data_IF_676646066568
#
_entry.id   IF_676646066568
#
_cell.length_a   1.000
_cell.length_b   1.000
_cell.length_c   1.000
_cell.angle_alpha   90.00
_cell.angle_beta   90.00
_cell.angle_gamma   90.00
#
_symmetry.space_group_name_H-M   'P 1'
#
loop_
_entity.id
_entity.type
_entity.pdbx_description
1 polymer ?
#
# COMPACT_ATOMS: atom_id res chain seq x y z
N UNK A 1 4.78 32.22 -3.03
CA UNK A 1 5.27 31.38 -3.33
C UNK A 1 6.60 30.59 -2.71
N UNK A 2 7.65 31.73 -3.11
CA UNK A 2 8.77 31.19 -2.59
C UNK A 2 9.10 30.88 -0.72
N UNK A 3 8.10 32.05 -0.07
CA UNK A 3 8.09 32.18 1.28
C UNK A 3 7.52 30.01 1.81
N UNK A 4 6.69 30.05 0.58
CA UNK A 4 6.10 28.57 1.44
C UNK A 4 7.16 27.54 1.57
N UNK A 5 7.96 27.44 0.59
CA UNK A 5 9.11 26.87 0.20
C UNK A 5 10.16 26.90 0.98
N UNK A 6 10.62 27.86 1.07
CA UNK A 6 11.81 28.35 2.85
C UNK A 6 11.23 28.14 3.78
N UNK A 7 10.00 28.38 3.93
CA UNK A 7 9.58 28.06 5.44
C UNK A 7 9.43 26.01 5.53
N UNK A 8 8.86 25.82 4.45
CA UNK A 8 9.00 24.31 5.12
C UNK A 8 10.54 23.67 4.82
N UNK A 9 11.07 24.27 4.05
CA UNK A 9 12.89 23.87 3.95
C UNK A 9 13.49 24.34 5.62
N UNK A 10 13.05 25.22 6.27
CA UNK A 10 13.71 25.82 7.25
C UNK A 10 13.51 24.76 8.76
N UNK A 11 12.44 23.61 8.23
CA UNK A 11 12.27 22.53 9.19
C UNK A 11 13.27 21.68 9.57
N UNK A 12 14.45 21.66 8.30
CA UNK A 12 15.76 21.21 8.64
C UNK A 12 17.18 21.69 8.98
N UNK A 13 16.21 23.00 9.77
CA UNK A 13 18.01 23.57 10.10
C UNK A 13 18.09 22.60 11.69
N UNK A 14 19.29 23.02 12.01
CA UNK A 14 19.84 22.36 12.91
C UNK A 14 18.76 23.27 14.44
N UNK A 15 18.88 24.41 14.40
CA UNK A 15 17.97 24.44 15.65
C UNK A 15 16.66 24.74 15.57
N UNK A 16 15.63 24.34 14.56
CA UNK A 16 14.24 24.00 14.22
C UNK A 16 14.37 22.57 14.80
N UNK A 17 15.27 21.47 14.65
CA UNK A 17 15.00 20.38 14.77
C UNK A 17 15.14 20.02 16.50
N UNK A 18 15.79 20.89 17.11
CA UNK A 18 16.01 20.63 18.43
C UNK A 18 14.99 21.00 19.27
N UNK A 19 14.02 21.68 18.75
CA UNK A 19 12.51 22.60 19.05
C UNK A 19 11.38 22.27 18.80
N UNK A 20 10.93 21.43 19.18
CA UNK A 20 9.43 20.16 18.61
C UNK A 20 8.14 21.09 18.54
N UNK A 21 8.02 22.10 19.67
CA UNK A 21 7.13 23.02 18.75
C UNK A 21 7.41 24.32 17.76
N UNK A 22 8.77 24.38 17.94
CA UNK A 22 8.43 26.00 16.85
C UNK A 22 8.35 24.62 15.49
N UNK A 23 8.40 23.43 15.48
CA UNK A 23 8.07 22.75 14.36
C UNK A 23 6.76 22.56 13.49
N UNK A 24 6.17 22.63 14.59
CA UNK A 24 4.29 22.30 14.86
C UNK A 24 4.44 23.44 14.17
N UNK A 25 4.70 24.81 14.74
CA UNK A 25 4.36 26.38 14.56
C UNK A 25 4.55 26.18 13.38
N UNK A 26 6.15 26.10 12.70
CA UNK A 26 6.65 26.38 11.29
C UNK A 26 5.58 25.97 10.39
N UNK A 27 5.02 25.00 10.29
CA UNK A 27 3.90 23.47 9.52
C UNK A 27 2.78 24.26 9.37
N UNK A 28 2.07 24.34 10.88
CA UNK A 28 1.19 25.10 10.82
C UNK A 28 0.70 26.75 10.08
N UNK A 29 1.65 27.33 10.33
CA UNK A 29 1.95 28.65 10.07
C UNK A 29 1.90 28.79 7.97
N UNK A 30 2.54 27.74 7.86
CA UNK A 30 2.89 27.17 6.38
C UNK A 30 1.63 26.98 5.91
N UNK A 31 1.17 26.02 6.32
CA UNK A 31 -0.31 25.93 5.87
C UNK A 31 -1.17 26.41 6.06
N UNK A 32 -1.36 27.26 6.94
CA UNK A 32 -2.41 28.57 6.50
C UNK A 32 -2.24 29.60 5.50
N UNK A 33 -0.66 29.64 5.32
CA UNK A 33 -0.54 30.93 4.27
C UNK A 33 -0.41 30.12 3.07
N UNK A 34 -0.30 28.66 2.91
CA UNK A 34 -0.97 28.09 1.66
C UNK A 34 -2.11 28.05 1.30
N UNK A 35 -2.92 27.69 2.51
CA UNK A 35 -4.74 28.26 2.47
C UNK A 35 -5.12 29.97 1.60
N UNK A 36 -4.62 30.41 2.30
CA UNK A 36 -5.11 31.77 2.19
C UNK A 36 -3.96 32.66 0.97
N UNK A 37 -3.18 32.18 0.61
CA UNK A 37 -2.34 32.57 -0.65
C UNK A 37 -3.42 32.04 -1.87
N UNK A 38 -3.91 32.86 -2.67
CA UNK A 38 -3.94 32.93 -3.89
C UNK A 38 -2.79 32.43 -4.80
N UNK A 39 -2.64 31.41 -5.17
CA UNK A 39 -1.11 31.44 -5.81
C UNK A 39 -1.34 30.08 -7.11
N UNK A 40 -0.91 30.85 -8.19
CA UNK A 40 -0.30 29.56 -9.62
C UNK A 40 0.15 28.68 -9.21
N UNK A 41 0.05 28.07 -9.78
CA UNK A 41 0.90 26.26 -10.04
C UNK A 41 2.92 27.47 -10.20
N UNK A 42 3.27 26.88 -9.16
CA UNK A 42 4.85 27.11 -9.52
C UNK A 42 5.93 26.07 -9.26
N UNK A 43 7.39 26.64 -9.56
CA UNK A 43 8.79 25.63 -9.27
C UNK A 43 8.68 25.54 -7.82
N UNK A 44 8.39 26.66 -6.99
CA UNK A 44 8.65 26.88 -5.69
C UNK A 44 7.55 25.88 -5.08
N UNK A 45 6.65 26.01 -4.97
CA UNK A 45 5.62 25.09 -4.22
C UNK A 45 5.80 23.76 -5.16
N UNK A 46 5.83 23.10 -6.18
CA UNK A 46 6.89 21.97 -6.72
C UNK A 46 7.70 21.41 -5.55
N UNK A 47 8.89 22.28 -5.22
CA UNK A 47 9.94 22.05 -4.54
C UNK A 47 9.33 21.83 -3.14
N UNK A 48 8.49 22.84 -2.56
CA UNK A 48 7.65 22.71 -1.06
C UNK A 48 7.09 21.02 -1.16
N UNK A 49 6.22 20.74 -1.97
CA UNK A 49 5.74 19.13 -1.86
C UNK A 49 6.90 18.59 -1.65
N UNK A 50 7.88 18.81 -2.33
CA UNK A 50 9.39 17.54 -2.27
C UNK A 50 9.67 17.63 -0.89
N UNK A 51 9.80 18.55 -0.07
CA UNK A 51 10.68 18.65 1.34
C UNK A 51 9.46 18.34 2.00
N UNK A 52 7.82 19.03 1.68
CA UNK A 52 6.79 18.35 2.53
C UNK A 52 6.90 16.93 2.51
N UNK A 53 7.30 15.91 1.46
CA UNK A 53 7.47 14.55 1.36
C UNK A 53 8.56 14.05 2.42
N UNK A 54 9.79 14.43 2.21
CA UNK A 54 10.46 14.32 3.07
C UNK A 54 10.60 14.34 4.19
N UNK A 55 10.08 15.51 4.95
CA UNK A 55 9.44 15.92 6.50
C UNK A 55 8.17 14.83 6.83
N UNK A 56 7.52 13.88 6.32
CA UNK A 56 6.34 13.03 5.97
C UNK A 56 6.79 11.71 6.32
N UNK A 57 8.22 11.63 5.55
CA UNK A 57 9.02 10.33 5.69
C UNK A 57 9.50 9.74 7.01
N UNK A 58 10.05 11.59 7.16
CA UNK A 58 10.99 11.78 8.58
C UNK A 58 9.77 11.80 9.62
N UNK A 59 8.42 11.92 10.22
CA UNK A 59 7.64 11.35 10.61
C UNK A 59 6.94 10.63 10.83
N UNK A 60 6.96 9.65 10.22
CA UNK A 60 6.33 8.67 10.15
C UNK A 60 7.75 7.79 10.21
N UNK A 61 9.03 7.78 10.42
CA UNK A 61 10.13 7.39 10.48
C UNK A 61 10.35 7.41 12.27
N UNK A 62 9.65 8.69 12.50
CA UNK A 62 9.58 9.00 14.40
C UNK A 62 8.79 8.01 14.95
N UNK A 63 7.34 7.89 14.29
CA UNK A 63 6.07 7.39 15.01
C UNK A 63 6.76 5.62 15.27
N UNK A 64 7.60 5.03 14.24
CA UNK A 64 8.07 3.75 14.46
C UNK A 64 8.91 3.13 15.89
N UNK A 65 9.59 4.20 16.05
CA UNK A 65 10.40 4.27 17.69
C UNK A 65 9.88 4.41 18.99
N UNK A 66 8.77 4.79 19.01
CA UNK A 66 7.75 4.97 19.87
C UNK A 66 7.55 3.60 20.99
N UNK A 67 7.98 2.81 20.95
CA UNK A 67 7.88 1.31 21.54
C UNK A 67 8.86 2.10 22.99
N UNK A 68 10.19 2.98 23.31
CA UNK A 68 10.71 3.08 24.57
C UNK A 68 10.49 4.55 24.62
N UNK A 69 9.82 5.11 23.92
CA UNK A 69 9.16 6.86 24.04
C UNK A 69 8.34 7.25 25.20
N UNK A 70 8.38 8.21 25.95
CA UNK A 70 7.23 8.97 26.91
C UNK A 70 6.14 9.00 25.92
N UNK A 71 5.08 8.84 26.32
CA UNK A 71 3.62 9.77 26.16
C UNK A 71 3.48 11.19 25.17
N UNK A 72 4.19 12.17 25.65
CA UNK A 72 4.47 12.99 25.51
C UNK A 72 4.98 13.19 23.83
N UNK A 73 5.87 12.60 23.81
CA UNK A 73 6.77 12.12 22.61
C UNK A 73 6.16 11.59 21.28
N UNK A 74 5.35 10.84 21.63
CA UNK A 74 4.55 10.15 20.67
C UNK A 74 3.15 10.59 20.78
N UNK A 75 2.77 11.44 21.92
CA UNK A 75 1.83 12.30 20.52
C UNK A 75 2.18 13.56 20.08
N UNK A 76 3.62 14.09 20.53
CA UNK A 76 4.20 15.11 18.89
C UNK A 76 4.06 14.38 18.33
N UNK A 77 4.64 13.07 17.72
CA UNK A 77 5.45 12.70 16.72
C UNK A 77 3.59 12.20 15.86
N UNK A 78 3.22 12.01 16.67
CA UNK A 78 1.42 11.96 15.97
C UNK A 78 1.07 13.06 15.57
N UNK A 79 1.03 14.52 15.93
CA UNK A 79 0.86 15.63 15.97
C UNK A 79 1.11 16.23 14.91
N UNK A 80 2.60 15.98 14.35
CA UNK A 80 4.28 16.52 13.53
C UNK A 80 3.67 15.58 12.35
N UNK A 81 2.92 14.64 12.39
CA UNK A 81 2.55 13.73 11.06
C UNK A 81 1.25 14.19 10.47
N UNK A 82 0.30 14.16 11.35
CA UNK A 82 -1.03 15.55 10.72
C UNK A 82 -0.25 16.66 10.30
N UNK A 83 0.07 17.57 11.01
CA UNK A 83 0.01 18.92 10.51
C UNK A 83 1.00 18.58 8.78
N UNK A 84 2.33 17.71 9.10
CA UNK A 84 2.74 17.84 7.75
C UNK A 84 2.01 16.93 6.44
N UNK A 85 1.32 16.17 6.76
CA UNK A 85 0.20 15.38 5.96
C UNK A 85 -0.76 16.48 5.75
N UNK A 86 -1.17 17.30 6.11
CA UNK A 86 -2.35 19.07 5.99
C UNK A 86 -1.36 19.76 5.32
N UNK A 87 -0.31 19.99 5.31
CA UNK A 87 0.42 20.89 4.70
C UNK A 87 0.72 20.22 3.18
N UNK A 88 1.37 18.85 3.38
CA UNK A 88 1.62 18.57 2.10
C UNK A 88 0.34 18.49 1.18
N UNK A 89 -0.99 18.22 1.65
CA UNK A 89 -2.32 18.24 0.88
C UNK A 89 -2.52 19.66 0.61
N UNK A 90 -2.49 20.81 1.10
CA UNK A 90 -2.57 22.21 1.11
C UNK A 90 -1.67 22.68 -0.32
N UNK A 91 0.21 22.12 -0.62
CA UNK A 91 0.21 22.36 -1.68
C UNK A 91 0.46 21.65 -2.45
N UNK A 92 -0.06 20.13 -2.44
CA UNK A 92 -0.90 19.33 -3.63
C UNK A 92 -1.95 19.83 -4.57
N UNK A 93 -2.99 20.29 -3.72
CA UNK A 93 -4.03 21.37 -4.15
C UNK A 93 -3.34 22.71 -5.13
N UNK A 94 -2.52 23.41 -4.35
CA UNK A 94 -1.93 24.53 -5.14
C UNK A 94 -1.28 23.96 -6.32
N UNK A 95 -0.57 22.86 -6.64
CA UNK A 95 -0.03 22.79 -7.91
C UNK A 95 -1.02 22.15 -8.98
N UNK A 96 -2.19 21.80 -8.40
CA UNK A 96 -3.36 21.36 -9.33
C UNK A 96 -3.20 20.39 -10.34
N UNK A 97 -1.88 20.13 -10.70
CA UNK A 97 -2.10 19.13 -11.52
C UNK A 97 -0.91 17.74 -10.55
N UNK A 98 -1.38 16.50 -11.20
CA UNK A 98 -0.66 15.45 -10.63
C UNK A 98 0.99 15.19 -10.99
N UNK A 99 0.74 15.51 -12.30
CA UNK A 99 2.64 15.42 -13.06
C UNK A 99 3.54 15.50 -12.37
N UNK A 100 3.75 16.89 -11.98
CA UNK A 100 4.74 17.36 -11.35
C UNK A 100 5.44 16.50 -9.57
N UNK A 101 3.63 16.00 -8.79
CA UNK A 101 3.96 15.65 -7.62
C UNK A 101 4.04 14.04 -8.19
N UNK A 102 4.02 13.43 -9.19
CA UNK A 102 4.42 11.47 -9.47
C UNK A 102 6.07 11.63 -9.80
N UNK A 103 5.82 12.72 -10.12
CA UNK A 103 7.70 12.70 -10.34
C UNK A 103 8.13 12.86 -9.21
N UNK A 104 7.86 13.78 -8.57
CA UNK A 104 8.42 13.93 -6.84
C UNK A 104 8.08 12.22 -6.54
N UNK A 105 7.29 11.51 -6.42
CA UNK A 105 6.99 10.34 -5.87
C UNK A 105 8.07 9.26 -6.80
N UNK A 106 8.53 9.35 -8.12
CA UNK A 106 9.33 8.53 -8.98
C UNK A 106 10.99 9.05 -8.26
N UNK A 107 11.05 10.01 -8.03
CA UNK A 107 12.30 10.59 -7.35
C UNK A 107 12.92 9.68 -6.08
N UNK A 108 11.74 10.29 -5.38
CA UNK A 108 12.07 9.43 -3.61
C UNK A 108 11.74 7.69 -3.86
N UNK A 109 11.46 6.97 -5.22
CA UNK A 109 11.69 5.76 -5.15
C UNK A 109 12.85 5.17 -5.56
N UNK A 110 13.53 6.06 -6.42
CA UNK A 110 14.70 5.49 -7.80
C UNK A 110 15.76 4.98 -6.94
N UNK A 111 15.81 5.11 -5.31
CA UNK A 111 17.28 4.36 -4.65
C UNK A 111 16.53 4.06 -3.40
N UNK A 112 15.00 2.92 -3.54
CA UNK A 112 14.87 2.64 -2.54
C UNK A 112 15.40 1.56 -1.67
N UNK A 113 15.93 2.05 -0.30
CA UNK A 113 16.78 1.76 0.51
C UNK A 113 16.51 -0.09 0.65
N UNK A 114 17.82 -0.69 0.85
CA UNK A 114 17.24 -2.15 1.29
C UNK A 114 17.68 -2.16 2.43
N UNK A 115 17.43 -1.47 3.58
CA UNK A 115 17.50 -1.45 4.73
C UNK A 115 15.67 -1.07 4.97
N UNK A 116 15.36 -2.25 5.53
CA UNK A 116 13.76 -2.44 5.75
C UNK A 116 12.56 -1.50 6.59
N UNK A 117 13.40 -0.79 7.52
CA UNK A 117 12.62 0.02 7.88
C UNK A 117 12.89 1.50 6.67
N UNK A 118 13.92 1.70 6.28
CA UNK A 118 13.74 3.12 5.23
C UNK A 118 12.97 2.63 4.17
N UNK A 119 12.78 1.36 3.89
CA UNK A 119 12.19 1.63 2.46
C UNK A 119 10.29 1.20 2.97
N UNK A 120 10.09 0.91 4.15
CA UNK A 120 8.90 0.83 4.54
C UNK A 120 8.30 2.18 4.97
N UNK A 121 9.39 3.04 5.78
CA UNK A 121 8.61 4.59 5.37
C UNK A 121 8.70 5.35 4.42
N UNK A 122 9.41 4.71 3.43
CA UNK A 122 9.88 5.53 1.84
C UNK A 122 8.11 5.33 1.40
N UNK A 123 7.88 4.22 1.02
CA UNK A 123 6.78 3.53 0.52
C UNK A 123 5.59 4.24 1.42
N UNK A 124 5.49 4.11 2.70
CA UNK A 124 4.34 4.57 3.22
C UNK A 124 4.19 6.05 2.96
N UNK A 125 5.40 6.99 2.57
CA UNK A 125 4.88 8.36 2.25
C UNK A 125 4.51 8.82 1.06
N UNK A 126 5.68 8.31 0.35
CA UNK A 126 4.52 7.67 -1.38
C UNK A 126 3.41 7.19 -1.98
N UNK A 127 3.20 6.06 -0.50
CA UNK A 127 1.48 5.75 -0.75
C UNK A 127 0.51 6.87 -0.14
N UNK A 128 1.13 7.33 0.93
CA UNK A 128 -0.03 8.75 1.55
C UNK A 128 -0.18 10.09 0.71
N UNK A 129 1.29 10.54 -0.17
CA UNK A 129 1.11 11.19 -1.20
C UNK A 129 0.50 10.91 -2.59
N UNK A 130 0.41 9.80 -2.80
CA UNK A 130 -0.69 9.04 -3.93
C UNK A 130 -2.25 9.08 -3.71
N UNK A 131 -2.49 8.87 -2.16
CA UNK A 131 -3.60 9.01 -1.87
C UNK A 131 -4.36 10.67 -2.22
N UNK A 132 -2.98 11.80 -1.76
CA UNK A 132 -3.61 12.80 -1.69
C UNK A 132 -3.91 13.17 -2.93
N UNK A 133 -3.11 13.02 -4.15
CA UNK A 133 -2.86 13.16 -5.61
C UNK A 133 -4.49 12.41 -6.21
N UNK A 134 -5.13 11.49 -5.91
CA UNK A 134 -5.94 10.42 -6.06
C UNK A 134 -7.75 11.94 -6.27
N UNK A 135 -6.98 12.40 -4.72
CA UNK A 135 -8.17 12.79 -4.65
C UNK A 135 -8.38 14.16 -5.09
N UNK A 136 -7.04 14.81 -5.79
CA UNK A 136 -7.58 16.38 -6.63
C UNK A 136 -8.46 16.48 -7.37
N UNK A 137 -9.64 17.48 -7.25
CA UNK A 137 -10.70 17.76 -8.36
C UNK A 137 -10.70 17.90 -9.81
N UNK A 138 -9.47 17.69 -9.90
CA UNK A 138 -8.83 18.21 -11.43
C UNK A 138 -8.17 17.47 -11.96
N UNK A 139 -8.62 15.96 -11.80
CA UNK A 139 -7.77 14.89 -12.74
C UNK A 139 -7.47 15.16 -13.88
N UNK A 140 -6.83 15.84 -14.26
CA UNK A 140 -5.96 16.04 -15.58
C UNK A 140 -5.51 14.20 -15.96
N UNK A 141 -5.49 13.60 -15.10
CA UNK A 141 -5.26 12.11 -14.48
C UNK A 141 -5.94 10.88 -15.89
N UNK A 142 -7.56 11.77 -15.76
CA UNK A 142 -8.58 10.62 -16.57
C UNK A 142 -8.19 10.38 -18.20
N UNK A 143 -7.39 11.47 -18.71
CA UNK A 143 -7.21 11.69 -20.06
C UNK A 143 -5.37 11.06 -20.08
N UNK A 144 -4.61 10.97 -19.27
CA UNK A 144 -3.10 10.67 -19.20
C UNK A 144 -2.81 9.60 -19.12
N UNK A 145 -1.88 8.43 -20.34
CA UNK A 145 -1.26 7.62 -19.74
C UNK A 145 -0.83 7.70 -18.43
N UNK A 146 -0.19 6.25 -17.88
CA UNK A 146 0.17 6.14 -16.51
C UNK A 146 1.56 6.61 -16.40
N UNK A 147 2.33 7.48 -15.50
CA UNK A 147 3.61 8.26 -15.17
C UNK A 147 4.24 7.16 -15.31
N UNK A 148 5.25 7.09 -16.63
CA UNK A 148 5.96 5.92 -17.05
C UNK A 148 7.42 6.75 -15.77
N UNK A 149 7.71 7.11 -15.65
CA UNK A 149 9.02 7.90 -14.39
C UNK A 149 8.61 6.52 -13.01
N UNK A 150 7.30 7.16 -12.92
CA UNK A 150 6.83 6.20 -11.31
C UNK A 150 6.52 5.16 -11.58
N UNK A 151 6.79 4.69 -13.08
CA UNK A 151 6.09 3.22 -12.87
C UNK A 151 7.67 2.63 -13.35
N UNK A 152 8.44 2.81 -13.65
CA UNK A 152 9.75 2.19 -13.82
C UNK A 152 10.70 1.66 -12.39
N UNK A 153 9.77 3.05 -11.25
CA UNK A 153 10.46 3.23 -10.03
C UNK A 153 10.13 2.38 -8.88
N UNK A 154 8.50 1.92 -9.61
CA UNK A 154 7.52 1.11 -8.95
C UNK A 154 8.05 -0.60 -9.12
N UNK A 155 8.57 -1.03 -10.46
CA UNK A 155 9.03 -2.19 -10.65
C UNK A 155 9.91 -2.89 -9.31
N UNK A 156 10.87 -2.15 -9.26
CA UNK A 156 11.88 -2.51 -8.58
C UNK A 156 11.74 -2.48 -7.04
N UNK A 157 10.87 -1.43 -6.57
CA UNK A 157 10.06 -1.71 -5.36
C UNK A 157 8.78 -3.31 -4.88
N UNK A 158 8.27 -3.34 -6.41
CA UNK A 158 7.22 -4.41 -6.13
C UNK A 158 8.11 -5.42 -5.92
N UNK A 159 9.63 -5.84 -6.26
CA UNK A 159 10.18 -7.05 -6.10
C UNK A 159 10.47 -7.10 -5.17
N UNK A 160 10.96 -6.31 -4.22
CA UNK A 160 11.48 -5.97 -3.30
C UNK A 160 11.48 -7.30 -1.83
N UNK A 161 13.08 -7.32 -1.42
CA UNK A 161 13.11 -8.74 -0.51
C UNK A 161 11.77 -8.31 0.79
N UNK A 162 11.52 -7.24 1.47
CA UNK A 162 10.48 -7.07 2.36
C UNK A 162 9.16 -6.90 1.70
N UNK A 163 8.10 -7.78 2.34
CA UNK A 163 6.61 -7.79 1.83
C UNK A 163 5.92 -6.79 1.87
N UNK A 164 6.13 -5.98 3.13
CA UNK A 164 5.24 -4.45 3.26
C UNK A 164 5.64 -3.25 2.24
N UNK A 165 7.10 -3.60 2.15
CA UNK A 165 7.50 -2.75 0.74
C UNK A 165 6.68 -2.80 -0.31
N UNK A 166 6.53 -4.53 -1.03
CA UNK A 166 6.32 -4.90 -1.89
C UNK A 166 4.52 -4.68 -2.34
N UNK A 167 3.98 -4.68 -0.86
CA UNK A 167 2.52 -4.59 -0.66
C UNK A 167 2.67 -3.10 -0.88
N UNK A 168 3.10 -2.26 -0.59
CA UNK A 168 2.80 -0.90 -0.24
C UNK A 168 3.12 -0.42 -1.37
N UNK A 169 3.89 -0.88 -2.49
CA UNK A 169 4.27 -0.14 -4.04
C UNK A 169 3.32 -0.41 -5.23
N UNK A 170 2.58 -1.88 -4.61
CA UNK A 170 1.06 -2.33 -5.33
C UNK A 170 -0.03 -1.37 -5.14
N UNK A 171 0.36 -1.44 -3.71
CA UNK A 171 -0.64 -0.32 -3.58
C UNK A 171 -0.55 1.11 -4.32
N UNK A 172 0.38 2.05 -4.25
CA UNK A 172 1.07 2.77 -4.82
C UNK A 172 0.49 2.65 -6.56
N UNK A 173 0.41 1.83 -7.46
CA UNK A 173 0.01 1.21 -8.42
C UNK A 173 -1.13 1.74 -8.65
N UNK A 174 -1.99 0.66 -8.18
CA UNK A 174 -3.54 0.51 -7.74
C UNK A 174 -4.09 1.87 -7.83
N UNK A 175 -3.70 2.68 -7.14
CA UNK A 175 -4.14 4.01 -6.40
C UNK A 175 -4.10 4.75 -7.55
N UNK A 176 -2.43 5.08 -8.19
CA UNK A 176 -2.33 5.87 -9.24
C UNK A 176 -2.75 5.47 -10.96
N UNK A 177 -2.94 4.08 -10.77
CA UNK A 177 -3.93 3.96 -12.28
C UNK A 177 -5.28 3.87 -12.00
N UNK A 178 -6.20 3.47 -10.68
CA UNK A 178 -7.70 3.68 -10.73
C UNK A 178 -7.73 4.57 -9.49
N UNK A 179 -7.24 6.20 -9.73
CA UNK A 179 -7.78 7.13 -8.60
C UNK A 179 -8.95 7.14 -7.37
N UNK A 180 -10.54 6.73 -8.96
CA UNK A 180 -11.45 7.03 -8.71
C UNK A 180 -11.79 5.64 -7.31
N UNK A 181 -11.60 4.44 -7.52
CA UNK A 181 -11.71 3.51 -6.74
C UNK A 181 -11.57 3.26 -5.39
N UNK A 182 -10.47 4.51 -4.93
CA UNK A 182 -9.86 4.45 -3.36
C UNK A 182 -9.77 5.51 -2.86
N UNK A 183 -10.58 6.70 -2.97
CA UNK A 183 -10.62 7.75 -2.22
C UNK A 183 -11.42 7.53 -0.97
N UNK A 184 -10.78 7.73 0.17
CA UNK A 184 -11.19 7.21 1.30
C UNK A 184 -12.09 8.60 1.87
N UNK A 185 -13.52 8.43 1.81
CA UNK A 185 -14.22 9.38 2.07
C UNK A 185 -13.87 9.89 4.01
N UNK A 186 -13.25 11.37 4.19
CA UNK A 186 -13.38 11.54 5.50
C UNK A 186 -14.36 11.40 6.24
N UNK A 187 -14.71 10.68 6.67
CA UNK A 187 -16.07 10.34 7.78
C UNK A 187 -16.23 12.20 8.76
N UNK A 188 -16.83 13.14 7.69
CA UNK A 188 -17.80 14.04 8.65
C UNK A 188 -18.48 13.91 8.47
N UNK A 189 -19.05 14.08 10.22
CA UNK A 189 -20.50 13.42 11.11
C UNK A 189 -21.40 15.06 10.18
N UNK A 190 -22.47 14.66 9.98
CA UNK A 190 -24.00 15.47 10.20
C UNK A 190 -24.31 16.10 8.61
N UNK A 191 -24.74 15.61 7.71
CA UNK A 191 -25.25 16.21 6.45
C UNK A 191 -26.11 15.42 6.55
N UNK A 192 -27.20 14.71 6.85
CA UNK A 192 -28.56 14.73 6.73
C UNK A 192 -29.60 15.58 5.55
N UNK A 193 -29.62 14.75 4.71
CA UNK A 193 -29.80 15.52 3.05
C UNK A 193 -29.88 13.99 1.87
N UNK A 194 -31.32 13.05 2.10
CA UNK A 194 -31.82 12.62 1.46
C UNK A 194 -31.50 12.46 0.07
N UNK A 195 -31.63 10.22 -0.02
CA UNK A 195 -31.90 9.78 -0.86
C UNK A 195 -31.85 9.96 -2.38
N UNK A 196 -30.32 9.37 -3.24
CA UNK A 196 -30.66 8.58 -4.08
C UNK A 196 -30.01 7.86 -4.19
N UNK A 197 -29.75 6.66 -3.14
CA UNK A 197 -29.53 5.47 -4.06
C UNK A 197 -29.57 5.19 -5.24
N UNK A 198 -28.31 5.50 -5.98
CA UNK A 198 -28.21 4.57 -7.43
C UNK A 198 -27.31 3.64 -7.02
N UNK A 199 -27.38 2.46 -6.90
CA UNK A 199 -27.10 1.41 -6.49
C UNK A 199 -26.48 0.79 -7.83
N UNK A 200 -24.67 1.68 -8.05
CA UNK A 200 -23.97 1.35 -9.05
C UNK A 200 -23.23 -0.35 -8.91
N UNK A 201 -24.05 -1.57 -9.50
CA UNK A 201 -24.26 -2.60 -9.92
C UNK A 201 -22.95 -3.50 -9.85
N UNK A 202 -23.09 -3.71 -7.75
CA UNK A 202 -22.25 -4.70 -7.50
C UNK A 202 -22.72 -6.00 -8.13
N UNK A 203 -21.88 -6.68 -9.34
CA UNK A 203 -21.85 -8.01 -9.59
C UNK A 203 -21.25 -8.88 -8.63
N UNK A 204 -21.98 -9.03 -7.80
CA UNK A 204 -21.70 -10.24 -6.58
C UNK A 204 -21.61 -11.33 -6.88
N UNK A 205 -20.33 -12.04 -7.37
CA UNK A 205 -19.90 -13.52 -7.77
C UNK A 205 -19.31 -14.21 -6.57
N UNK A 206 -19.97 -13.86 -5.61
CA UNK A 206 -19.99 -14.25 -4.30
C UNK A 206 -21.77 -14.62 -3.86
N UNK A 207 -22.72 -14.84 -4.37
CA UNK A 207 -23.85 -15.39 -4.35
C UNK A 207 -24.29 -16.91 -4.41
N UNK A 208 -23.04 -17.11 -5.29
CA UNK A 208 -23.11 -18.84 -4.98
C UNK A 208 -22.81 -19.72 -4.01
N UNK A 209 -22.42 -19.42 -2.81
CA UNK A 209 -21.84 -20.49 -2.07
C UNK A 209 -23.18 -19.67 -0.68
N UNK A 210 -23.88 -18.93 -0.38
CA UNK A 210 -24.87 -18.31 0.20
C UNK A 210 -26.56 -19.37 -0.18
N UNK A 211 -26.41 -19.14 -1.47
CA UNK A 211 -27.36 -19.93 -1.78
C UNK A 211 -26.73 -21.44 -1.71
N UNK A 212 -25.95 -21.98 -1.80
CA UNK A 212 -25.06 -23.47 -1.47
C UNK A 212 -25.75 -23.31 0.35
N UNK A 213 -25.32 -22.76 0.93
CA UNK A 213 -25.24 -23.16 2.55
C UNK A 213 -26.78 -22.93 3.01
N UNK A 214 -27.74 -22.19 2.05
CA UNK A 214 -29.26 -22.49 2.18
C UNK A 214 -29.57 -23.73 1.57
N UNK A 215 -29.22 -23.88 0.79
CA UNK A 215 -29.67 -24.94 0.11
C UNK A 215 -29.08 -26.26 1.04
N UNK A 216 -28.33 -26.48 1.72
CA UNK A 216 -27.34 -27.16 2.72
C UNK A 216 -28.70 -27.54 3.93
N UNK A 217 -29.13 -26.18 4.54
CA UNK A 217 -29.59 -25.84 5.72
C UNK A 217 -31.07 -26.52 5.56
N UNK A 218 -31.69 -26.11 4.40
CA UNK A 218 -32.69 -26.99 4.41
C UNK A 218 -33.17 -28.51 4.06
N UNK A 219 -32.10 -29.36 3.40
CA UNK A 219 -31.94 -30.49 2.77
C UNK A 219 -31.55 -31.56 4.68
N UNK A 220 -31.23 -30.45 5.29
CA UNK A 220 -30.77 -31.05 6.91
C UNK A 220 -32.24 -31.15 7.62
N UNK A 221 -33.36 -30.22 7.22
CA UNK A 221 -34.57 -30.03 8.12
C UNK A 221 -35.55 -31.14 7.47
N UNK A 222 -35.36 -32.11 5.97
CA UNK A 222 -36.10 -32.68 6.06
C UNK A 222 -36.32 -34.35 6.06
N UNK A 223 -35.03 -34.64 6.74
CA UNK A 223 -34.95 -35.80 7.29
C UNK A 223 -35.56 -36.12 8.62
N UNK A 224 -36.79 -35.51 9.48
CA UNK A 224 -37.53 -35.60 9.96
C UNK A 224 -38.78 -35.59 10.39
N UNK A 225 -39.55 -36.12 9.72
CA UNK A 225 -40.75 -36.34 9.76
C UNK A 225 -41.20 -37.89 8.66
N UNK A 226 -42.24 -38.21 9.38
CA UNK A 226 -43.04 -39.74 9.55
C UNK A 226 -42.29 -40.97 9.79
N UNK A 227 -42.32 -41.17 11.03
CA UNK A 227 -42.57 -42.54 11.57
C UNK A 227 -43.73 -43.08 11.11
N UNK A 228 -43.65 -43.92 11.02
CA UNK A 228 -44.45 -45.22 10.84
C UNK A 228 -45.85 -45.39 10.53
N UNK A 229 -46.53 -45.89 9.41
CA UNK A 229 -47.66 -47.01 9.30
C UNK A 229 -47.57 -48.07 8.22
N UNK A 230 -48.40 -49.32 8.63
CA UNK A 230 -48.07 -50.61 8.01
C UNK A 230 -48.57 -51.03 6.85
N UNK A 231 -48.17 -51.83 6.34
CA UNK A 231 -48.74 -53.10 5.55
C UNK A 231 -49.09 -53.35 4.32
N UNK A 232 -48.19 -54.26 4.24
CA UNK A 232 -47.97 -55.48 3.31
C UNK A 232 -48.85 -56.17 2.27
N UNK A 233 -48.08 -56.45 0.56
CA UNK A 233 -49.00 -57.37 -0.16
C UNK A 233 -50.12 -57.33 -0.97
N UNK A 234 -50.26 -56.69 -1.89
CA UNK A 234 -49.94 -57.45 -3.31
C UNK A 234 -50.31 -57.20 -4.30
N UNK A 235 -49.73 -57.17 -5.52
CA UNK A 235 -50.22 -57.95 -6.66
C UNK A 235 -50.68 -56.61 -8.12
N UNK A 236 -49.75 -56.50 -9.22
CA UNK A 236 -50.16 -56.15 -10.67
C UNK A 236 -50.81 -54.42 -11.40
N UNK A 237 -49.99 -53.80 -11.99
CA UNK A 237 -50.11 -53.17 -13.23
C UNK A 237 -50.96 -51.77 -13.35
N UNK A 238 -50.16 -51.39 -13.66
CA UNK A 238 -50.04 -50.04 -14.59
C UNK A 238 -49.43 -48.86 -14.35
N UNK A 239 -49.03 -48.45 -15.41
CA UNK A 239 -47.74 -46.91 -16.09
C UNK A 239 -47.07 -46.61 -15.19
N UNK A 240 -46.19 -45.88 -15.58
CA UNK A 240 -45.52 -44.40 -15.61
C UNK A 240 -44.12 -44.26 -14.40
N UNK A 241 -43.50 -44.02 -15.38
CA UNK A 241 -41.92 -42.97 -14.95
C UNK A 241 -41.32 -42.74 -13.77
N UNK A 242 -39.98 -43.12 -13.99
CA UNK A 242 -38.69 -42.43 -13.24
C UNK A 242 -37.86 -42.20 -12.24
N UNK A 243 -36.97 -42.18 -11.81
CA UNK A 243 -36.06 -41.60 -11.35
C UNK A 243 -35.63 -42.81 -10.18
N UNK A 244 -34.62 -42.96 -10.05
CA UNK A 244 -33.40 -43.45 -8.95
C UNK A 244 -31.99 -44.06 -9.12
N UNK A 245 -31.12 -44.26 -10.16
CA UNK A 245 -30.07 -44.62 -10.13
C UNK A 245 -28.88 -43.72 -9.45
N UNK A 246 -28.56 -44.20 -7.75
CA UNK A 246 -27.39 -44.02 -7.15
C UNK A 246 -26.66 -44.96 -7.72
N UNK A 247 -25.58 -44.33 -8.38
CA UNK A 247 -24.64 -45.17 -8.63
C UNK A 247 -23.11 -44.02 -8.14
N UNK A 248 -23.01 -43.85 -6.98
CA UNK A 248 -21.79 -44.01 -6.19
C UNK A 248 -20.44 -43.68 -7.00
N UNK A 249 -19.83 -42.25 -6.79
CA UNK A 249 -18.15 -42.27 -7.33
C UNK A 249 -18.04 -41.77 -6.12
N UNK A 250 -17.23 -42.32 -5.44
CA UNK A 250 -15.84 -42.05 -5.28
C UNK A 250 -14.61 -40.66 -5.30
N UNK A 251 -14.34 -40.27 -4.25
CA UNK A 251 -14.11 -39.14 -4.36
C UNK A 251 -12.31 -39.50 -4.18
N UNK A 252 -11.02 -39.58 -5.33
CA UNK A 252 -10.03 -40.05 -5.13
C UNK A 252 -9.06 -38.54 -4.46
N UNK A 253 -8.83 -39.08 -2.99
CA UNK A 253 -8.00 -38.45 -2.82
C UNK A 253 -6.69 -38.76 -2.47
N UNK A 254 -5.59 -39.36 -4.07
CA UNK A 254 -4.57 -38.93 -3.79
C UNK A 254 -3.23 -38.61 -3.32
N UNK A 255 -2.93 -39.70 -2.39
CA UNK A 255 -1.84 -39.12 -1.04
C UNK A 255 -0.34 -39.50 -1.97
N UNK A 256 0.95 -38.57 -2.15
CA UNK A 256 1.82 -38.68 -1.77
C UNK A 256 2.93 -39.54 -2.81
N UNK A 257 4.07 -38.89 -2.91
CA UNK A 257 5.07 -39.49 -3.42
C UNK A 257 5.73 -40.66 -4.81
N UNK A 258 6.69 -39.81 -5.27
CA UNK A 258 7.39 -40.49 -5.96
C UNK A 258 8.94 -39.57 -6.22
N UNK A 259 9.89 -39.77 -5.27
CA UNK A 259 11.12 -39.13 -5.74
C UNK A 259 11.95 -39.78 -7.43
N UNK A 260 12.50 -38.56 -7.59
CA UNK A 260 13.18 -39.47 -8.64
C UNK A 260 14.58 -37.93 -8.94
N UNK A 261 15.78 -38.17 -8.23
CA UNK A 261 16.70 -37.64 -8.51
C UNK A 261 17.52 -37.90 -9.71
N UNK A 262 18.51 -37.23 -10.51
CA UNK A 262 19.11 -37.64 -11.01
C UNK A 262 20.61 -36.90 -10.42
N UNK A 263 21.35 -37.93 -9.77
CA UNK A 263 23.00 -37.57 -9.88
C UNK A 263 23.61 -37.42 -11.21
N UNK A 264 24.37 -36.89 -11.43
CA UNK A 264 25.27 -36.42 -11.84
C UNK A 264 26.28 -37.32 -13.22
N UNK A 265 27.22 -36.92 -13.84
CA UNK A 265 28.58 -37.35 -13.92
C UNK A 265 29.54 -36.19 -13.75
N UNK A 266 30.63 -36.27 -12.97
CA UNK A 266 31.68 -35.27 -12.55
C UNK A 266 32.90 -35.64 -13.79
N UNK A 267 33.57 -35.12 -13.99
CA UNK A 267 34.81 -34.78 -14.13
C UNK A 267 35.96 -33.14 -13.42
N UNK A 268 36.67 -33.35 -12.40
CA UNK A 268 38.28 -33.98 -12.24
C UNK A 268 38.62 -33.13 -13.29
N UNK A 269 39.64 -32.30 -13.00
CA UNK A 269 40.37 -31.75 -11.57
C UNK A 269 41.56 -31.09 -11.86
N UNK A 270 42.37 -30.59 -10.97
CA UNK A 270 43.33 -29.76 -10.97
C UNK A 270 42.97 -27.82 -10.28
N UNK A 271 43.19 -28.21 -8.99
CA UNK A 271 44.32 -27.01 -8.14
C UNK A 271 45.63 -27.33 -8.66
N UNK A 272 47.18 -26.31 -8.60
CA UNK A 272 47.58 -26.04 -7.06
C UNK A 272 48.62 -24.44 -7.53
N UNK A 273 48.09 -24.53 -6.17
CA UNK A 273 49.15 -23.86 -5.16
C UNK A 273 49.96 -22.19 -5.58
N UNK A 274 50.52 -21.24 -4.55
CA UNK A 274 51.14 -20.21 -4.45
C UNK A 274 51.05 -19.39 -5.22
N UNK A 275 51.14 -18.21 -5.01
CA UNK A 275 52.52 -17.49 -3.71
C UNK A 275 52.11 -16.08 -3.25
N UNK A 276 52.22 -15.71 -1.56
CA UNK A 276 53.09 -14.36 -1.25
C UNK A 276 53.09 -13.39 -2.00
N UNK A 277 53.20 -12.22 -2.14
CA UNK A 277 53.91 -11.34 -2.14
C UNK A 277 53.91 -10.15 -1.65
N UNK A 278 54.81 -9.93 -0.93
CA UNK A 278 55.10 -8.27 0.02
C UNK A 278 55.55 -7.32 -0.84
N UNK A 279 54.81 -6.27 -0.96
CA UNK A 279 55.32 -4.82 -1.26
C UNK A 279 55.39 -3.95 -0.21
N UNK A 280 56.52 -3.51 0.55
CA UNK A 280 56.63 -2.69 1.33
C UNK A 280 56.77 -1.38 0.94
N UNK A 281 56.27 -0.37 1.01
CA UNK A 281 56.44 1.06 0.44
C UNK A 281 56.33 1.80 1.33
N UNK A 282 56.92 2.50 2.55
CA UNK A 282 56.39 3.72 3.42
C UNK A 282 56.41 4.74 2.52
N UNK A 283 55.75 5.69 3.17
CA UNK A 283 56.62 7.25 3.39
C UNK A 283 55.63 8.10 4.43
N UNK A 284 56.55 8.82 5.39
CA UNK A 284 56.17 9.77 6.29
C UNK A 284 54.99 10.92 5.79
N UNK A 285 54.55 10.88 7.10
CA UNK A 285 54.43 12.09 7.95
C UNK A 285 53.82 12.54 9.19
N UNK A 286 54.97 12.64 10.33
CA UNK A 286 54.16 13.49 11.74
C UNK A 286 53.83 14.28 11.75
N UNK A 287 52.64 15.33 12.33
CA UNK A 287 52.74 16.78 12.83
C UNK A 287 51.61 16.68 14.04
N UNK A 288 51.96 17.03 15.22
CA UNK A 288 50.83 17.23 16.41
C UNK A 288 49.76 16.31 16.31
#
# INVERSE_FOLDING_TARGET
MFLLSILIKHLDHKNVLKEPSMQLDIVEVTTALAQHVKADPSVAIIGAVSDAMRHLRKSIHCSLDDANLGAEIKNWNKNLREVVDKCLTEFAYKVGDAGPILNIMAVMLENISNITVIARTTISAVYRTAQIVASLPNLSYQNKAFPEALFHQLLPAMVHPDHETRVGAHRIFSVVLVPSSVSPCPSSTNRVSDLSRTLSRTVSVFSSSAALFDKLRRDKTSTRENVFQDSKNNAHEGEQISNGMLARLQSSTSRVYSMKNPLVPSTSDENPVNSLNKETGGWFSKAE
#
